data_IF_038789350937
#
_entry.id   IF_038789350937
#
_cell.length_a   1.000
_cell.length_b   1.000
_cell.length_c   1.000
_cell.angle_alpha   90.00
_cell.angle_beta   90.00
_cell.angle_gamma   90.00
#
_symmetry.space_group_name_H-M   'P 1'
#
loop_
_entity.id
_entity.type
_entity.pdbx_description
1 polymer ?
#
# COMPACT_ATOMS: atom_id res chain seq x y z
N UNK A 1 -11.85 40.45 -11.57
CA UNK A 1 -11.86 40.12 -10.31
C UNK A 1 -11.59 38.39 -9.93
N UNK A 2 -10.47 38.14 -9.43
CA UNK A 2 -9.81 36.52 -9.29
C UNK A 2 -10.90 36.42 -7.69
N UNK A 3 -12.19 35.32 -7.84
CA UNK A 3 -12.58 34.44 -7.01
C UNK A 3 -12.00 33.73 -6.99
N UNK A 4 -10.69 33.81 -6.32
CA UNK A 4 -9.52 32.61 -5.67
C UNK A 4 -10.13 31.88 -4.37
N UNK A 5 -10.06 30.96 -4.43
CA UNK A 5 -10.44 30.15 -3.18
C UNK A 5 -9.29 28.90 -2.72
N UNK A 6 -8.84 29.20 -1.76
CA UNK A 6 -7.98 27.80 -1.21
C UNK A 6 -8.59 26.65 -0.74
N UNK A 7 -7.42 25.86 -1.17
CA UNK A 7 -7.95 24.39 -1.20
C UNK A 7 -6.56 23.45 -0.44
N UNK A 8 -7.43 22.20 0.10
CA UNK A 8 -6.61 21.52 0.86
C UNK A 8 -6.06 20.22 -0.31
N UNK A 9 -5.07 19.56 -0.43
CA UNK A 9 -5.03 18.19 -0.91
C UNK A 9 -4.61 17.57 0.48
N UNK A 10 -6.13 16.44 0.55
CA UNK A 10 -5.25 14.90 1.29
C UNK A 10 -5.34 13.59 0.57
N UNK A 11 -3.85 13.62 0.38
CA UNK A 11 -3.11 12.62 -0.22
C UNK A 11 -3.36 11.25 1.03
N UNK A 12 -3.57 10.32 0.10
CA UNK A 12 -3.45 8.76 0.69
C UNK A 12 -2.67 7.73 -0.15
N UNK A 13 -1.69 7.12 -0.28
CA UNK A 13 -1.11 5.95 -0.84
C UNK A 13 -2.43 4.78 -1.26
N UNK A 14 -1.86 4.44 -2.73
CA UNK A 14 -2.42 4.16 -3.83
C UNK A 14 -2.40 2.48 -3.71
N UNK A 15 -1.32 2.22 -4.02
CA UNK A 15 -0.43 0.53 -3.60
C UNK A 15 0.54 0.44 -3.36
N UNK A 16 0.61 -0.54 -2.54
CA UNK A 16 2.06 -1.05 -2.09
C UNK A 16 2.69 -1.86 -3.03
N UNK A 17 4.00 -1.51 -3.48
CA UNK A 17 4.86 -2.27 -4.09
C UNK A 17 5.85 -3.63 -3.54
N UNK A 18 6.30 -4.70 -3.88
CA UNK A 18 6.87 -5.22 -3.27
C UNK A 18 7.77 -6.48 -4.05
N UNK A 19 8.66 -6.98 -3.39
CA UNK A 19 9.15 -7.92 -4.65
C UNK A 19 8.77 -9.34 -3.82
N UNK A 20 7.71 -10.57 -4.20
CA UNK A 20 7.16 -11.58 -3.72
C UNK A 20 8.14 -12.86 -3.15
N UNK A 21 8.56 -12.83 -2.09
CA UNK A 21 9.32 -14.16 -1.55
C UNK A 21 9.17 -15.23 -1.69
N UNK A 22 8.28 -15.72 -2.82
CA UNK A 22 7.74 -17.12 -3.09
C UNK A 22 7.72 -17.50 -4.54
N UNK A 23 7.63 -16.13 -5.76
CA UNK A 23 7.93 -16.03 -7.07
C UNK A 23 8.44 -15.08 -7.41
N UNK A 24 9.19 -14.02 -6.49
CA UNK A 24 10.59 -13.24 -6.77
C UNK A 24 9.69 -11.96 -8.34
N UNK A 25 8.38 -12.17 -8.25
CA UNK A 25 8.08 -10.86 -9.02
C UNK A 25 7.89 -9.69 -8.56
N UNK A 26 7.82 -8.76 -8.70
CA UNK A 26 7.67 -7.49 -8.54
C UNK A 26 6.04 -7.30 -8.47
N UNK A 27 5.42 -6.96 -7.39
CA UNK A 27 3.75 -7.08 -7.20
C UNK A 27 3.28 -5.98 -6.75
N UNK A 28 2.47 -5.15 -7.46
CA UNK A 28 1.51 -4.08 -7.03
C UNK A 28 0.40 -4.58 -6.44
N UNK A 29 0.04 -4.52 -5.24
CA UNK A 29 -1.72 -4.34 -4.53
C UNK A 29 -1.98 -2.81 -4.02
N UNK A 30 -3.27 -2.79 -4.14
CA UNK A 30 -4.03 -1.75 -3.69
C UNK A 30 -3.87 -1.96 -2.42
N UNK A 31 -3.84 -0.64 -2.07
CA UNK A 31 -3.24 -0.22 -0.49
C UNK A 31 -5.17 -0.58 0.67
N UNK A 32 -6.15 -0.37 -0.21
CA UNK A 32 -7.58 -0.73 0.38
C UNK A 32 -8.01 -1.99 0.25
N UNK A 33 -6.69 -3.22 -0.41
CA UNK A 33 -6.76 -4.26 0.00
C UNK A 33 -6.29 -5.17 0.64
N UNK A 34 -5.07 -4.34 1.40
CA UNK A 34 -4.33 -4.99 2.14
C UNK A 34 -4.96 -5.02 3.65
N UNK A 35 -4.73 -6.36 4.47
CA UNK A 35 -5.21 -6.28 5.75
C UNK A 35 -3.85 -6.07 6.46
N UNK A 36 -3.92 -4.95 7.22
CA UNK A 36 -3.59 -4.32 8.03
C UNK A 36 -3.33 -5.04 9.56
N UNK A 37 -2.37 -4.94 10.18
CA UNK A 37 -2.17 -5.19 11.70
C UNK A 37 -2.99 -4.52 13.03
N UNK A 38 -2.87 -3.05 12.27
CA UNK A 38 -3.97 -2.01 12.95
C UNK A 38 -4.35 -0.92 12.25
N UNK A 39 -4.93 0.15 13.20
CA UNK A 39 -5.19 1.06 12.12
C UNK A 39 -4.29 2.21 11.13
N UNK A 40 -2.85 1.76 11.57
CA UNK A 40 -1.35 2.50 11.33
C UNK A 40 -0.87 1.10 10.54
N UNK A 41 -1.09 2.08 9.26
CA UNK A 41 0.13 1.30 8.64
C UNK A 41 0.98 0.79 8.08
N UNK A 42 1.70 1.86 9.40
CA UNK A 42 3.08 1.45 9.56
C UNK A 42 3.53 0.16 10.60
N UNK A 43 2.49 -0.37 10.55
CA UNK A 43 2.56 -1.58 12.17
C UNK A 43 2.40 -2.89 11.15
N UNK A 44 2.66 -2.58 9.82
CA UNK A 44 2.43 -4.02 8.79
C UNK A 44 1.01 -4.59 8.51
N UNK A 45 1.20 -5.11 7.83
CA UNK A 45 -0.52 -5.92 6.84
C UNK A 45 0.20 -6.78 6.43
N UNK A 46 -0.28 -7.76 5.95
CA UNK A 46 -0.70 -9.15 4.95
C UNK A 46 -1.70 -8.80 3.66
N UNK A 47 -1.46 -9.81 3.08
CA UNK A 47 -1.96 -9.55 1.40
C UNK A 47 -1.78 -11.05 0.57
N UNK A 48 -2.29 -11.18 -0.20
CA UNK A 48 -2.34 -12.25 -1.17
C UNK A 48 -1.49 -11.80 -2.25
N UNK A 49 -0.70 -12.64 -2.45
CA UNK A 49 0.01 -12.11 -3.90
C UNK A 49 -0.76 -12.44 -5.33
N UNK A 50 -0.99 -11.27 -5.97
CA UNK A 50 -1.49 -11.81 -7.14
C UNK A 50 -1.08 -12.84 -8.47
N UNK A 51 0.07 -12.57 -8.14
CA UNK A 51 0.79 -13.84 -8.96
C UNK A 51 0.73 -15.12 -8.67
N UNK A 52 1.28 -15.26 -7.22
CA UNK A 52 1.38 -16.89 -6.86
C UNK A 52 0.31 -17.33 -6.16
N UNK A 53 -0.80 -16.21 -5.77
CA UNK A 53 -1.54 -16.74 -4.35
C UNK A 53 -0.93 -17.13 -3.07
N UNK A 54 -0.03 -17.05 -2.55
CA UNK A 54 0.74 -16.69 -1.32
C UNK A 54 0.32 -15.59 -0.56
N UNK A 55 0.13 -15.82 0.58
CA UNK A 55 0.06 -14.72 1.91
C UNK A 55 1.22 -14.39 1.99
N UNK A 56 1.82 -13.15 2.05
CA UNK A 56 2.72 -12.50 1.84
C UNK A 56 2.65 -11.31 3.31
N UNK A 57 3.52 -10.92 4.49
CA UNK A 57 3.73 -10.46 5.62
C UNK A 57 4.57 -9.28 4.92
N UNK A 58 3.59 -8.02 5.35
CA UNK A 58 4.32 -7.03 5.07
C UNK A 58 5.13 -6.29 6.28
N UNK A 59 6.15 -5.66 6.93
CA UNK A 59 6.19 -5.53 8.08
C UNK A 59 7.26 -4.14 8.04
N UNK A 60 8.37 -3.85 7.46
CA UNK A 60 8.88 -2.84 7.21
C UNK A 60 8.31 -1.87 5.78
N UNK A 61 8.54 -0.99 5.65
CA UNK A 61 7.71 0.14 4.93
C UNK A 61 9.11 1.45 4.75
N UNK A 62 9.09 2.08 3.39
CA UNK A 62 9.47 2.93 2.97
C UNK A 62 8.32 3.82 2.59
N UNK A 63 8.73 5.21 2.29
CA UNK A 63 7.40 6.13 1.72
C UNK A 63 8.11 7.03 0.87
N UNK A 64 8.06 7.15 -0.24
CA UNK A 64 8.34 7.59 -1.04
C UNK A 64 7.26 8.77 -1.60
#
# INVERSE_FOLDING_TARGET
>A
MNNGVNYTIISRPSYITFECPFCHEEVEVNFDEVDFKTDYWGDGAWCDCPECGKEVELDDYEYD
#
